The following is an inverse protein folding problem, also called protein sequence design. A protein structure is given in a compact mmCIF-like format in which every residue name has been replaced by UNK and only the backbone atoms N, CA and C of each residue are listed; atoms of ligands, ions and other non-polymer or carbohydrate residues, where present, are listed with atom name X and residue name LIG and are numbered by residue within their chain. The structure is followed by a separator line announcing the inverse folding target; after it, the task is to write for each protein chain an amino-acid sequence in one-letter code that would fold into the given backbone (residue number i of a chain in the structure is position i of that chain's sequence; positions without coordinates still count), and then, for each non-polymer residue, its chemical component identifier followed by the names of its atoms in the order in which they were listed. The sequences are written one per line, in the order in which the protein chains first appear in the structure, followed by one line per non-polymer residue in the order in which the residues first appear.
data_IF_816134758919
#
_entry.id   IF_816134758919
#
_cell.length_a   1.000
_cell.length_b   1.000
_cell.length_c   1.000
_cell.angle_alpha   90.00
_cell.angle_beta   90.00
_cell.angle_gamma   90.00
#
_symmetry.space_group_name_H-M   'P 1'
#
loop_
_entity.id
_entity.type
_entity.pdbx_description
1 polymer ?
#
# COMPACT_ATOMS: atom_id res chain seq x y z
N UNK A 1 10.04 25.01 -4.97
CA UNK A 1 8.86 24.55 -5.60
C UNK A 1 8.09 26.00 -5.55
N UNK A 2 7.57 26.80 -6.46
CA UNK A 2 6.73 27.93 -5.94
C UNK A 2 5.17 27.57 -5.92
N UNK A 3 4.17 28.29 -5.41
CA UNK A 3 3.06 27.87 -4.61
C UNK A 3 2.37 28.93 -6.35
N UNK A 4 1.75 28.12 -6.98
CA UNK A 4 1.15 28.60 -8.49
C UNK A 4 -0.67 29.14 -8.06
N UNK A 5 -0.86 29.69 -8.60
CA UNK A 5 -2.72 30.12 -8.87
C UNK A 5 -2.31 30.25 -10.39
N UNK A 6 -3.19 29.53 -11.36
CA UNK A 6 -3.43 29.58 -12.49
C UNK A 6 -5.16 29.77 -13.28
N UNK A 7 -5.01 29.95 -14.46
CA UNK A 7 -6.14 29.72 -15.11
C UNK A 7 -6.37 28.92 -15.78
N UNK A 8 -7.71 28.12 -16.68
CA UNK A 8 -7.28 27.07 -18.02
C UNK A 8 -8.69 27.90 -18.34
N UNK A 9 -8.08 28.65 -19.52
CA UNK A 9 -9.57 28.85 -20.69
C UNK A 9 -10.10 27.93 -21.62
N UNK A 10 -11.28 27.52 -21.59
CA UNK A 10 -11.81 26.52 -22.51
C UNK A 10 -12.81 27.53 -23.89
N UNK A 11 -12.41 27.49 -25.11
CA UNK A 11 -12.58 28.11 -25.93
C UNK A 11 -13.94 27.41 -26.72
N UNK A 12 -15.03 27.53 -26.42
CA UNK A 12 -16.41 27.45 -26.63
C UNK A 12 -16.48 27.88 -27.88
N UNK A 13 -15.89 27.26 -29.26
CA UNK A 13 -16.47 27.55 -30.82
C UNK A 13 -15.58 29.57 -30.88
N UNK A 14 -15.90 30.42 -31.38
CA UNK A 14 -15.83 31.74 -32.02
C UNK A 14 -15.80 32.02 -31.50
N UNK A 15 -16.42 32.41 -29.91
CA UNK A 15 -17.33 33.71 -29.20
C UNK A 15 -17.45 33.27 -27.61
N UNK A 16 -17.11 32.06 -27.21
CA UNK A 16 -17.72 31.97 -26.04
C UNK A 16 -16.50 31.23 -24.51
N UNK A 17 -16.39 32.04 -24.23
CA UNK A 17 -14.88 31.24 -23.72
C UNK A 17 -15.72 31.25 -21.66
N UNK A 18 -14.83 30.04 -21.47
CA UNK A 18 -15.44 29.35 -19.88
C UNK A 18 -13.88 29.58 -19.31
N UNK A 19 -14.10 30.16 -17.84
CA UNK A 19 -12.33 29.90 -17.47
C UNK A 19 -12.95 29.11 -16.32
N UNK A 20 -11.75 28.39 -15.75
CA UNK A 20 -11.63 27.48 -14.80
C UNK A 20 -9.87 28.12 -13.67
N UNK A 21 -10.29 28.46 -12.02
CA UNK A 21 -9.04 28.74 -11.47
C UNK A 21 -8.52 27.59 -10.96
N UNK A 22 -7.77 27.52 -10.77
CA UNK A 22 -6.92 26.32 -9.39
C UNK A 22 -5.62 26.88 -9.04
N UNK A 23 -5.11 26.07 -7.99
CA UNK A 23 -3.96 26.07 -8.04
C UNK A 23 -2.61 24.52 -8.05
N UNK A 24 -1.50 25.15 -8.02
CA UNK A 24 -0.81 24.01 -8.08
C UNK A 24 0.79 23.94 -7.94
N UNK A 25 1.68 23.06 -7.62
CA UNK A 25 2.97 23.71 -6.97
C UNK A 25 3.94 22.60 -8.37
N UNK A 26 3.17 22.37 -9.62
CA UNK A 26 3.51 21.16 -10.32
C UNK A 26 3.63 22.70 -11.54
N UNK A 27 4.92 22.04 -12.77
CA UNK A 27 4.53 22.87 -13.66
C UNK A 27 3.31 23.08 -14.61
N UNK A 28 2.82 23.95 -15.06
CA UNK A 28 1.17 23.88 -15.67
C UNK A 28 0.92 23.16 -16.28
N UNK A 29 1.97 22.90 -18.13
CA UNK A 29 1.93 21.83 -18.61
C UNK A 29 1.45 20.36 -17.55
N UNK A 30 2.18 19.93 -16.25
CA UNK A 30 1.79 18.80 -15.78
C UNK A 30 0.30 19.34 -15.37
N UNK A 31 0.23 19.96 -15.06
CA UNK A 31 -1.06 20.24 -14.21
C UNK A 31 -2.03 20.32 -15.16
N UNK A 32 -1.99 20.57 -16.61
CA UNK A 32 -3.12 20.91 -17.70
C UNK A 32 -3.45 19.47 -17.57
N UNK A 33 -2.04 18.16 -18.26
CA UNK A 33 -2.17 17.16 -18.14
C UNK A 33 -2.61 16.38 -17.28
N UNK A 34 -2.65 16.65 -15.93
CA UNK A 34 -3.31 15.94 -14.77
C UNK A 34 -4.91 16.36 -14.84
N UNK A 35 -5.32 17.39 -15.10
CA UNK A 35 -6.68 17.61 -15.71
C UNK A 35 -7.05 16.67 -16.58
N UNK A 36 -6.34 16.71 -17.54
CA UNK A 36 -6.85 15.38 -18.57
C UNK A 36 -7.01 14.34 -18.31
N UNK A 37 -5.78 13.54 -17.68
CA UNK A 37 -5.75 12.55 -16.76
C UNK A 37 -7.00 11.66 -15.60
N UNK A 38 -7.33 12.99 -15.34
CA UNK A 38 -8.33 12.73 -14.03
C UNK A 38 -9.68 12.69 -14.57
N UNK A 39 -9.76 13.45 -15.98
CA UNK A 39 -11.10 13.39 -16.36
C UNK A 39 -11.11 12.03 -17.48
N UNK A 40 -10.09 11.48 -17.89
CA UNK A 40 -10.38 10.20 -18.94
C UNK A 40 -10.57 9.31 -17.71
N UNK A 41 -10.37 9.40 -16.33
CA UNK A 41 -10.94 7.80 -15.86
C UNK A 41 -12.01 7.45 -15.43
N UNK A 42 -11.85 6.10 -15.90
CA UNK A 42 -13.26 5.35 -15.63
C UNK A 42 -14.90 5.70 -14.33
N UNK A 43 -14.05 6.30 -13.78
CA UNK A 43 -15.51 6.50 -12.52
C UNK A 43 -16.29 7.47 -13.18
N UNK A 44 -17.43 6.71 -13.83
CA UNK A 44 -18.32 8.03 -14.34
C UNK A 44 -19.81 8.39 -13.43
N UNK A 45 -19.79 8.17 -11.89
CA UNK A 45 -20.83 8.70 -11.43
C UNK A 45 -20.09 10.14 -10.31
N UNK A 46 -21.37 10.69 -10.91
CA UNK A 46 -21.56 12.04 -9.46
C UNK A 46 -20.76 13.41 -10.35
N UNK A 47 -19.97 13.40 -11.76
CA UNK A 47 -19.13 14.74 -12.49
C UNK A 47 -20.01 15.79 -12.16
N UNK A 48 -20.64 16.89 -12.06
CA UNK A 48 -21.39 17.92 -12.50
C UNK A 48 -20.79 18.14 -13.61
N UNK A 49 -22.52 18.35 -14.06
CA UNK A 49 -22.38 19.34 -15.60
C UNK A 49 -21.64 20.22 -16.25
N UNK A 50 -21.28 21.07 -14.62
CA UNK A 50 -20.52 22.34 -14.76
C UNK A 50 -19.28 22.50 -13.97
N UNK A 51 -18.32 21.51 -14.52
CA UNK A 51 -17.12 21.30 -13.74
C UNK A 51 -16.44 21.19 -14.91
N UNK A 52 -15.22 21.30 -14.85
CA UNK A 52 -13.72 21.74 -16.05
C UNK A 52 -14.14 20.02 -16.40
N UNK A 53 -13.80 18.97 -15.65
CA UNK A 53 -13.79 17.26 -15.79
C UNK A 53 -14.86 16.93 -16.84
N UNK A 54 -15.64 17.47 -16.70
CA UNK A 54 -17.33 17.27 -17.86
C UNK A 54 -16.89 17.90 -18.89
N UNK A 55 -16.24 19.32 -18.92
CA UNK A 55 -16.41 19.58 -20.44
C UNK A 55 -15.17 19.32 -21.02
N UNK A 56 -14.17 18.79 -20.61
CA UNK A 56 -12.87 18.22 -20.99
C UNK A 56 -13.49 16.42 -21.63
N UNK A 57 -14.21 15.71 -20.94
CA UNK A 57 -14.75 14.68 -21.37
C UNK A 57 -15.65 14.54 -22.22
N UNK A 58 -16.59 15.81 -22.39
CA UNK A 58 -17.50 16.33 -23.70
C UNK A 58 -16.43 16.46 -25.11
N UNK A 59 -15.37 17.41 -24.43
CA UNK A 59 -14.60 17.13 -26.11
C UNK A 59 -13.93 16.16 -26.23
N UNK A 60 -13.51 15.24 -25.71
CA UNK A 60 -12.65 14.20 -25.98
C UNK A 60 -13.55 13.06 -26.19
N UNK A 61 -14.75 13.32 -26.31
CA UNK A 61 -15.72 12.36 -26.76
C UNK A 61 -16.07 13.01 -28.27
N UNK A 62 -15.77 14.02 -28.58
CA UNK A 62 -16.05 14.81 -29.91
C UNK A 62 -14.90 15.15 -30.69
N UNK A 63 -13.72 14.59 -29.83
CA UNK A 63 -12.53 14.58 -30.53
C UNK A 63 -11.56 13.22 -29.64
N UNK A 64 -11.56 11.94 -30.36
CA UNK A 64 -11.04 10.82 -29.66
C UNK A 64 -10.09 10.57 -29.81
N UNK A 65 -9.04 11.31 -31.27
CA UNK A 65 -7.36 11.58 -30.33
C UNK A 65 -7.11 13.20 -29.78
N UNK A 66 -7.92 13.59 -29.27
CA UNK A 66 -7.44 14.65 -28.69
C UNK A 66 -6.71 15.47 -29.52
N UNK A 67 -6.72 15.68 -30.88
CA UNK A 67 -5.89 17.01 -31.35
C UNK A 67 -6.49 17.98 -31.10
N UNK A 68 -7.21 18.51 -30.57
CA UNK A 68 -7.49 19.93 -30.31
C UNK A 68 -7.77 20.04 -28.94
N UNK A 69 -7.38 19.55 -28.38
CA UNK A 69 -7.85 19.19 -26.49
C UNK A 69 -6.64 20.24 -25.95
N UNK A 70 -5.39 20.90 -26.54
CA UNK A 70 -4.17 21.78 -25.83
C UNK A 70 -4.65 23.12 -26.92
N UNK A 71 -5.46 22.84 -27.61
CA UNK A 71 -5.60 24.45 -28.53
C UNK A 71 -6.78 25.33 -27.71
N UNK A 72 -7.97 23.72 -27.09
CA UNK A 72 -8.91 24.44 -26.92
C UNK A 72 -9.59 24.57 -25.26
N UNK A 73 -7.96 24.12 -24.67
CA UNK A 73 -8.12 24.30 -23.07
C UNK A 73 -6.30 24.60 -22.62
N UNK A 74 -6.38 25.99 -22.70
CA UNK A 74 -5.36 26.98 -22.53
C UNK A 74 -4.82 26.96 -20.99
N UNK A 75 -4.09 26.74 -20.31
CA UNK A 75 -3.44 26.79 -19.57
C UNK A 75 -2.49 28.38 -18.89
N UNK A 76 -3.13 29.32 -17.80
CA UNK A 76 -1.76 30.62 -17.84
C UNK A 76 -1.56 30.63 -15.96
N UNK A 77 -0.63 31.38 -15.87
CA UNK A 77 -0.23 31.83 -14.25
C UNK A 77 -0.83 33.25 -14.48
N UNK A 78 -1.83 33.07 -13.57
CA UNK A 78 -2.24 34.06 -12.72
C UNK A 78 -1.14 34.91 -11.70
N UNK A 79 -0.84 34.19 -10.64
CA UNK A 79 -0.16 34.77 -9.71
C UNK A 79 0.97 33.47 -8.89
N UNK A 80 2.41 33.83 -8.51
CA UNK A 80 3.00 32.96 -7.13
C UNK A 80 3.00 33.88 -6.39
N UNK A 81 3.31 32.83 -5.64
CA UNK A 81 3.45 32.50 -3.82
C UNK A 81 4.38 32.26 -3.39
N UNK A 82 4.64 32.65 -2.03
CA UNK A 82 5.37 32.49 -0.76
C UNK A 82 5.01 30.88 -0.54
N UNK A 83 3.55 31.21 -0.08
CA UNK A 83 3.10 29.90 1.24
C UNK A 83 1.98 29.39 0.79
N UNK A 84 1.54 28.31 1.05
CA UNK A 84 0.57 27.45 0.92
C UNK A 84 -0.86 28.61 0.87
N UNK A 85 -0.91 29.37 2.28
CA UNK A 85 -2.20 29.77 2.53
C UNK A 85 -2.19 30.90 1.82
N UNK A 86 -0.83 31.47 1.70
CA UNK A 86 -1.61 32.97 0.53
C UNK A 86 -1.74 32.46 -0.72
N UNK A 87 -1.19 31.32 -1.39
CA UNK A 87 -2.18 30.93 -2.50
C UNK A 87 -3.50 30.54 -2.70
N UNK A 88 -3.36 29.70 -1.43
CA UNK A 88 -5.61 29.78 -0.99
C UNK A 88 -6.10 30.92 -1.27
N UNK A 89 -5.76 31.93 -0.41
CA UNK A 89 -6.47 33.06 -0.24
C UNK A 89 -6.29 33.89 -2.12
N UNK A 90 -5.10 33.40 -2.61
CA UNK A 90 -4.98 33.85 -3.99
C UNK A 90 -6.08 33.44 -4.85
N UNK A 91 -6.09 32.33 -4.97
CA UNK A 91 -7.37 31.10 -5.76
C UNK A 91 -8.82 32.16 -5.37
N UNK A 92 -9.08 32.08 -4.26
CA UNK A 92 -10.53 32.77 -3.86
C UNK A 92 -10.76 34.36 -4.33
N UNK A 93 -9.46 35.18 -4.09
CA UNK A 93 -9.86 36.21 -4.93
C UNK A 93 -9.63 36.13 -6.75
N UNK A 94 -8.84 35.40 -7.08
CA UNK A 94 -9.03 35.10 -8.47
C UNK A 94 -10.35 34.27 -9.01
N UNK A 95 -10.90 33.70 -8.31
CA UNK A 95 -12.26 32.84 -8.76
C UNK A 95 -12.92 34.17 -8.50
N UNK A 96 -13.38 35.10 -7.77
CA UNK A 96 -14.67 35.88 -7.33
C UNK A 96 -14.10 37.13 -8.40
N UNK A 97 -13.11 37.40 -8.61
CA UNK A 97 -12.24 38.60 -9.70
C UNK A 97 -12.75 38.03 -11.28
N UNK A 98 -12.30 36.86 -11.17
CA UNK A 98 -13.04 36.44 -13.15
C UNK A 98 -14.16 35.96 -13.10
N UNK A 99 -15.10 35.64 -12.36
CA UNK A 99 -16.36 35.22 -11.80
C UNK A 99 -16.19 33.68 -12.94
N UNK A 100 -15.58 32.98 -12.06
CA UNK A 100 -15.41 31.24 -12.75
C UNK A 100 -16.20 30.25 -11.58
N UNK A 101 -17.31 31.17 -10.83
CA UNK A 101 -17.80 29.77 -10.33
C UNK A 101 -19.17 29.55 -11.61
N UNK A 102 -19.30 28.20 -11.51
CA UNK A 102 -20.61 27.59 -12.28
C UNK A 102 -21.90 28.02 -11.93
N UNK A 103 -22.79 28.41 -12.89
CA UNK A 103 -22.48 27.99 -14.00
C UNK A 103 -22.12 28.96 -15.22
N UNK A 104 -21.74 30.09 -14.75
CA UNK A 104 -20.49 31.20 -15.74
C UNK A 104 -19.57 30.63 -16.01
N UNK A 105 -18.59 30.00 -14.97
CA UNK A 105 -17.29 29.68 -14.72
C UNK A 105 -17.41 27.80 -14.93
N UNK A 106 -16.45 27.52 -14.12
CA UNK A 106 -16.16 25.83 -13.61
C UNK A 106 -15.60 25.58 -12.37
N UNK A 107 -15.44 26.43 -11.23
CA UNK A 107 -15.04 26.25 -10.21
C UNK A 107 -16.82 26.13 -9.05
N UNK A 108 -16.67 25.17 -9.30
CA UNK A 108 -17.73 24.86 -8.55
C UNK A 108 -18.12 25.30 -6.79
N UNK A 109 -16.77 25.74 -6.11
CA UNK A 109 -16.66 26.01 -5.15
C UNK A 109 -15.51 27.41 -4.76
N UNK A 110 -16.15 28.27 -4.07
CA UNK A 110 -15.14 30.02 -3.84
C UNK A 110 -13.93 29.44 -3.60
N UNK A 111 -13.30 28.21 -3.86
CA UNK A 111 -11.45 28.40 -3.78
C UNK A 111 -11.31 28.54 -2.31
N UNK A 112 -9.88 28.48 -1.96
CA UNK A 112 -9.51 28.52 -0.09
C UNK A 112 -9.38 27.74 0.94
N UNK A 113 -9.71 26.86 0.47
CA UNK A 113 -10.48 25.61 1.62
C UNK A 113 -9.93 24.56 1.07
N UNK A 114 -9.04 23.96 0.12
CA UNK A 114 -7.81 23.01 -0.41
C UNK A 114 -7.61 23.40 -1.90
N UNK A 115 -6.27 23.28 -1.41
CA UNK A 115 -5.43 23.02 -2.54
C UNK A 115 -4.81 21.98 -3.85
N UNK A 116 -6.28 21.47 -3.47
CA UNK A 116 -6.19 19.99 -4.59
C UNK A 116 -5.10 18.91 -4.44
N UNK A 117 -3.97 19.28 -3.51
CA UNK A 117 -2.71 18.72 -3.55
C UNK A 117 -2.37 18.23 -1.92
N UNK A 118 -0.78 17.96 -1.48
CA UNK A 118 -0.70 17.54 -0.37
C UNK A 118 -0.75 18.05 1.17
N UNK A 119 -1.63 19.47 0.60
CA UNK A 119 -2.01 19.89 2.11
C UNK A 119 -3.89 19.41 2.49
N UNK A 120 -3.76 18.92 1.42
CA UNK A 120 -5.08 17.84 1.78
C UNK A 120 -4.67 16.42 2.49
N UNK A 121 -3.30 16.00 2.31
CA UNK A 121 -2.97 14.88 2.92
C UNK A 121 -2.99 14.59 4.52
N UNK A 122 -3.72 13.52 4.65
CA UNK A 122 -3.87 13.58 6.14
C UNK A 122 -2.80 13.15 6.49
N UNK A 123 -2.43 14.15 7.80
CA UNK A 123 -1.41 14.04 7.77
C UNK A 123 -1.02 12.52 9.04
N UNK A 124 0.46 11.95 9.06
CA UNK A 124 0.54 10.90 9.88
C UNK A 124 1.82 10.65 10.90
N UNK A 125 1.33 10.01 11.73
CA UNK A 125 2.65 9.62 12.59
C UNK A 125 3.38 8.51 12.57
N UNK A 126 4.28 8.40 12.47
CA UNK A 126 5.22 7.12 12.10
C UNK A 126 6.31 7.12 12.74
N UNK A 127 6.72 5.90 13.14
CA UNK A 127 8.11 5.52 14.12
C UNK A 127 9.21 5.13 13.28
N UNK A 128 10.30 6.61 13.37
CA UNK A 128 11.25 6.34 12.38
C UNK A 128 12.71 6.42 13.08
N UNK A 129 13.23 5.29 13.11
CA UNK A 129 14.59 5.52 14.10
C UNK A 129 14.31 4.80 15.49
N UNK A 130 14.40 5.62 16.86
CA UNK A 130 14.23 5.66 17.54
C UNK A 130 12.64 6.58 18.37
N UNK A 131 12.82 7.39 17.12
CA UNK A 131 11.90 8.35 17.51
C UNK A 131 10.46 8.78 17.06
N UNK A 132 9.00 8.28 17.70
CA UNK A 132 7.86 8.79 17.01
C UNK A 132 8.37 10.37 15.94
N UNK A 133 7.60 10.17 14.50
CA UNK A 133 7.41 11.49 13.90
C UNK A 133 6.25 11.67 13.35
N UNK A 134 5.78 13.16 13.94
CA UNK A 134 5.19 13.62 12.71
C UNK A 134 4.64 14.10 11.49
N UNK A 135 3.97 14.01 10.85
CA UNK A 135 4.34 14.17 8.82
C UNK A 135 2.78 14.94 8.86
N UNK A 136 3.61 16.05 8.22
CA UNK A 136 1.74 16.92 7.50
C UNK A 136 1.11 16.04 5.83
N UNK A 137 1.88 14.60 5.91
CA UNK A 137 1.15 14.23 4.94
C UNK A 137 2.00 12.88 4.54
N UNK A 138 1.44 11.73 4.18
CA UNK A 138 1.57 11.03 3.87
C UNK A 138 3.05 10.81 2.43
N UNK A 139 3.01 11.62 2.06
CA UNK A 139 3.85 11.95 1.16
C UNK A 139 5.54 12.72 1.64
N UNK A 140 5.08 13.40 2.56
CA UNK A 140 6.59 13.76 3.14
C UNK A 140 6.81 12.53 4.41
N UNK A 141 6.51 11.76 4.68
CA UNK A 141 6.16 10.18 5.47
C UNK A 141 6.74 9.31 4.49
N UNK A 142 6.40 9.59 3.40
CA UNK A 142 7.50 8.62 2.34
C UNK A 142 8.77 9.09 1.98
N UNK A 143 8.51 10.24 1.98
CA UNK A 143 10.20 10.99 1.68
C UNK A 143 11.01 10.77 2.89
N UNK A 144 10.88 11.03 4.16
CA UNK A 144 11.61 10.92 5.10
C UNK A 144 11.71 9.36 5.46
N UNK A 145 11.18 8.87 5.56
CA UNK A 145 11.03 7.09 5.30
C UNK A 145 12.47 6.80 3.97
N UNK A 146 12.21 7.15 2.93
CA UNK A 146 13.26 6.74 1.78
C UNK A 146 14.45 7.46 2.25
N UNK A 147 14.52 8.69 2.78
CA UNK A 147 15.97 9.47 3.26
C UNK A 147 16.44 8.58 4.47
N UNK A 148 15.63 7.60 5.39
CA UNK A 148 16.06 7.02 6.44
C UNK A 148 16.79 5.55 5.74
N UNK A 149 16.10 5.04 4.60
CA UNK A 149 16.61 3.91 3.83
C UNK A 149 17.95 3.92 2.97
N UNK A 150 18.32 5.52 3.03
CA UNK A 150 19.48 5.86 2.26
C UNK A 150 18.69 6.00 0.37
N UNK A 151 17.87 5.51 0.40
CA UNK A 151 17.15 6.07 -1.11
C UNK A 151 17.35 7.80 -1.42
N UNK A 152 18.61 8.14 -2.60
CA UNK A 152 18.56 9.23 -2.60
C UNK A 152 18.63 9.89 -3.82
N UNK A 153 18.59 8.28 -5.01
CA UNK A 153 18.59 8.37 -6.19
C UNK A 153 17.00 8.76 -6.59
N UNK A 154 16.85 9.39 -7.43
CA UNK A 154 15.15 9.98 -7.96
C UNK A 154 14.55 9.08 -8.61
N UNK A 155 15.37 8.10 -9.50
CA UNK A 155 14.49 6.80 -10.08
C UNK A 155 14.51 5.95 -8.77
N UNK A 156 14.74 5.87 -7.94
CA UNK A 156 14.57 4.76 -7.11
C UNK A 156 13.80 5.44 -5.97
N UNK A 157 13.27 6.31 -5.50
CA UNK A 157 12.90 7.19 -5.01
C UNK A 157 11.24 7.25 -5.37
N UNK A 158 11.02 7.32 -6.82
CA UNK A 158 9.82 7.11 -7.58
C UNK A 158 9.69 5.91 -7.51
N UNK A 159 10.23 4.45 -7.67
CA UNK A 159 9.72 3.05 -7.68
C UNK A 159 9.02 2.94 -6.04
N UNK A 160 9.66 3.58 -4.82
CA UNK A 160 9.43 3.16 -3.66
C UNK A 160 8.11 3.95 -3.56
N UNK A 161 8.17 5.21 -3.57
CA UNK A 161 6.84 5.85 -3.72
C UNK A 161 5.75 5.24 -4.48
N UNK A 162 5.83 4.51 -5.74
CA UNK A 162 5.10 3.80 -6.47
C UNK A 162 4.54 2.95 -5.72
N UNK A 163 5.46 2.18 -5.23
CA UNK A 163 5.17 0.58 -4.15
C UNK A 163 4.57 1.07 -2.89
N UNK A 164 4.15 1.86 -2.25
CA UNK A 164 3.87 2.38 -1.13
C UNK A 164 2.47 2.76 -1.45
N UNK A 165 2.59 3.71 -2.16
CA UNK A 165 1.20 4.42 -2.95
C UNK A 165 0.20 3.09 -3.81
N UNK A 166 0.61 1.72 -4.75
CA UNK A 166 -0.06 0.92 -4.43
C UNK A 166 -0.33 -0.13 -3.31
N UNK A 167 0.24 -0.21 -2.13
CA UNK A 167 -0.15 -0.86 -1.11
C UNK A 167 -1.26 0.06 -0.53
N UNK A 168 -0.74 1.17 -0.37
CA UNK A 168 -1.85 1.35 0.58
C UNK A 168 -3.42 2.35 -0.49
N UNK A 169 -3.36 2.14 -1.64
CA UNK A 169 -4.58 1.86 -2.65
C UNK A 169 -5.23 0.36 -2.52
N UNK A 170 -4.83 -0.38 -2.05
CA UNK A 170 -5.05 -2.16 -1.95
C UNK A 170 -6.59 -2.18 -1.59
N UNK A 171 -7.34 -2.75 -2.25
CA UNK A 171 -8.69 -3.06 -1.17
C UNK A 171 -8.91 -4.46 -1.24
N UNK A 172 -8.24 -5.38 -0.69
CA UNK A 172 -8.45 -6.67 -0.83
C UNK A 172 -9.14 -6.88 1.33
N UNK A 173 -9.54 -8.03 0.99
CA UNK A 173 -9.98 -8.45 2.67
C UNK A 173 -9.25 -7.32 3.63
N UNK A 174 -7.88 -7.79 3.50
CA UNK A 174 -7.34 -6.60 4.39
C UNK A 174 -7.01 -5.24 4.08
N UNK A 175 -6.53 -4.42 3.90
CA UNK A 175 -6.20 -3.32 3.49
C UNK A 175 -4.91 -2.96 4.15
N UNK A 176 -3.90 -2.09 3.87
CA UNK A 176 -2.50 -2.27 4.36
C UNK A 176 -2.45 -1.15 5.28
N UNK A 177 -1.93 -0.91 6.52
CA UNK A 177 -1.67 0.12 7.35
C UNK A 177 -0.43 0.92 6.65
N UNK A 178 -0.39 2.01 7.36
CA UNK A 178 0.88 2.75 6.74
C UNK A 178 2.26 2.59 7.15
N UNK A 179 2.28 1.75 7.93
CA UNK A 179 4.04 1.28 8.63
C UNK A 179 3.92 0.11 7.34
N UNK A 180 3.11 -0.57 7.49
CA UNK A 180 3.35 -1.86 6.53
C UNK A 180 3.56 -1.27 4.97
N UNK A 181 3.12 -0.07 4.27
CA UNK A 181 3.10 0.34 3.63
C UNK A 181 4.72 0.84 3.16
N UNK A 182 4.77 1.29 4.28
CA UNK A 182 6.20 2.00 3.81
C UNK A 182 7.43 1.38 4.33
N UNK A 183 7.36 -0.51 4.47
CA UNK A 183 7.92 -1.35 4.99
C UNK A 183 8.57 -0.99 6.62
N UNK A 184 7.71 -0.53 7.05
CA UNK A 184 8.73 -0.22 8.60
C UNK A 184 7.85 -1.12 9.20
N UNK A 185 6.60 -1.84 8.93
CA UNK A 185 6.70 -3.21 9.54
C UNK A 185 6.12 -4.21 8.52
N UNK A 186 6.72 -5.60 9.04
CA UNK A 186 6.35 -6.65 8.14
C UNK A 186 4.78 -6.53 8.19
N UNK A 187 4.18 -6.97 7.04
CA UNK A 187 2.90 -7.16 6.68
C UNK A 187 2.55 -8.93 7.24
N UNK A 188 1.84 -9.27 8.00
CA UNK A 188 1.19 -10.83 7.59
C UNK A 188 0.17 -10.85 6.77
N UNK A 189 0.92 -10.49 5.36
CA UNK A 189 -0.46 -11.41 4.49
C UNK A 189 -0.52 -12.96 4.45
N UNK A 190 -1.31 -13.13 4.15
CA UNK A 190 -1.93 -14.60 4.33
C UNK A 190 -0.67 -15.60 3.01
N UNK A 191 0.51 -14.78 2.77
CA UNK A 191 1.53 -15.50 2.25
C UNK A 191 2.26 -16.24 3.15
N UNK A 192 2.20 -15.54 4.90
CA UNK A 192 2.28 -16.36 5.84
C UNK A 192 1.18 -17.80 6.15
N UNK A 193 1.47 -18.04 5.15
CA UNK A 193 0.15 -19.39 5.38
C UNK A 193 0.01 -20.23 6.67
N UNK A 194 -1.02 -20.85 7.09
CA UNK A 194 -1.23 -21.87 8.44
C UNK A 194 -0.27 -23.00 8.05
N UNK A 195 0.74 -23.19 7.10
CA UNK A 195 1.62 -24.12 7.15
C UNK A 195 3.22 -23.01 8.26
N UNK A 196 3.58 -21.51 8.12
CA UNK A 196 4.15 -20.96 8.68
C UNK A 196 3.58 -21.50 10.21
N UNK A 197 2.66 -20.94 10.46
CA UNK A 197 2.09 -21.00 12.14
C UNK A 197 2.44 -22.36 12.35
N UNK A 198 2.76 -23.47 11.46
CA UNK A 198 2.57 -25.16 12.34
C UNK A 198 4.32 -25.19 12.08
N UNK A 199 4.92 -24.59 11.03
CA UNK A 199 6.18 -24.49 11.19
C UNK A 199 6.74 -24.28 12.29
N UNK A 200 6.64 -22.71 12.63
CA UNK A 200 6.49 -22.33 13.90
C UNK A 200 6.36 -22.94 15.35
N UNK A 201 4.99 -23.34 15.13
CA UNK A 201 4.91 -24.48 16.32
C UNK A 201 5.80 -25.66 16.61
N UNK A 202 5.98 -26.45 15.25
CA UNK A 202 6.80 -27.63 15.29
C UNK A 202 8.73 -27.57 15.46
N UNK A 203 8.97 -26.01 15.54
CA UNK A 203 10.34 -26.11 15.26
C UNK A 203 11.15 -25.95 14.07
N UNK A 204 9.76 -26.48 13.23
CA UNK A 204 10.50 -26.59 12.19
C UNK A 204 10.69 -25.21 10.91
N UNK A 205 11.81 -24.93 10.40
CA UNK A 205 12.00 -24.08 9.11
C UNK A 205 10.90 -24.22 7.66
N UNK A 206 10.36 -23.00 8.13
CA UNK A 206 9.49 -22.56 6.76
C UNK A 206 9.65 -23.57 5.75
N UNK A 207 10.76 -22.97 4.96
CA UNK A 207 11.51 -24.25 4.01
C UNK A 207 11.07 -25.55 3.73
N UNK A 208 11.27 -26.00 4.74
CA UNK A 208 10.84 -27.53 5.41
C UNK A 208 9.86 -28.15 5.28
N UNK A 209 8.53 -26.73 5.92
CA UNK A 209 7.29 -27.57 5.96
C UNK A 209 7.17 -27.69 4.99
N UNK A 210 7.08 -26.20 3.56
CA UNK A 210 6.62 -26.04 2.58
C UNK A 210 7.35 -26.82 1.58
N UNK A 211 8.27 -27.78 1.81
CA UNK A 211 8.75 -28.35 0.68
C UNK A 211 8.72 -30.26 1.30
N UNK A 212 7.97 -30.52 2.46
CA UNK A 212 7.27 -31.47 3.39
C UNK A 212 5.59 -31.62 2.47
N UNK A 213 5.00 -30.48 2.52
CA UNK A 213 3.58 -30.12 2.17
C UNK A 213 3.17 -30.28 0.42
N UNK A 214 4.59 -30.18 -0.38
CA UNK A 214 4.36 -30.12 -1.55
C UNK A 214 4.88 -31.09 -2.33
N UNK A 215 6.00 -32.33 -1.14
CA UNK A 215 5.91 -33.56 -1.41
C UNK A 215 5.11 -34.37 -0.72
N UNK A 216 4.07 -34.19 -0.32
CA UNK A 216 2.96 -35.03 0.18
C UNK A 216 2.00 -34.65 -0.95
N UNK A 217 1.51 -33.43 -1.70
CA UNK A 217 0.70 -33.04 -2.43
C UNK A 217 0.80 -33.88 -3.30
N UNK A 218 2.04 -34.01 -3.99
CA UNK A 218 2.47 -34.73 -5.01
C UNK A 218 2.58 -36.00 -4.79
N UNK A 219 2.67 -36.44 -3.80
CA UNK A 219 2.46 -37.79 -3.56
C UNK A 219 1.30 -38.41 -3.56
N UNK A 220 0.58 -37.58 -3.28
CA UNK A 220 -1.24 -37.62 -3.59
C UNK A 220 -1.82 -37.72 -5.22
N UNK A 221 -1.28 -36.53 -5.79
CA UNK A 221 -1.57 -36.29 -6.98
C UNK A 221 -0.71 -37.91 -7.58
N UNK A 222 0.30 -38.15 -7.46
CA UNK A 222 0.95 -39.23 -7.78
C UNK A 222 0.60 -40.45 -7.77
N UNK A 223 -0.22 -40.46 -6.82
CA UNK A 223 -1.16 -41.81 -6.21
C UNK A 223 -2.21 -41.93 -7.12
N UNK A 224 -2.74 -40.61 -7.67
CA UNK A 224 -3.86 -40.95 -8.76
C UNK A 224 -3.21 -41.42 -10.01
N UNK A 225 -2.39 -40.81 -10.29
CA UNK A 225 -1.76 -41.30 -11.69
C UNK A 225 -1.21 -42.88 -11.59
N UNK A 226 -1.90 -43.88 -12.16
CA UNK A 226 -1.18 -45.30 -11.68
C UNK A 226 -0.20 -45.26 -13.02
N UNK A 227 -0.45 -44.49 -13.63
CA UNK A 227 0.81 -45.12 -15.12
C UNK A 227 2.76 -44.68 -15.06
N UNK A 228 2.73 -44.65 -13.79
CA UNK A 228 4.42 -43.95 -13.95
C UNK A 228 5.09 -44.77 -12.60
N UNK A 229 4.36 -45.48 -12.53
CA UNK A 229 5.30 -46.83 -11.58
C UNK A 229 6.44 -47.47 -11.64
N UNK A 230 6.57 -47.86 -12.76
CA UNK A 230 6.83 -49.30 -13.63
C UNK A 230 8.37 -49.03 -14.35
N UNK A 231 9.28 -48.98 -14.63
CA UNK A 231 10.53 -48.82 -15.06
C UNK A 231 10.77 -49.77 -15.74
N UNK A 232 11.52 -49.61 -17.38
CA UNK A 232 11.91 -51.36 -18.26
C UNK A 232 12.80 -51.85 -16.86
N UNK A 233 12.68 -53.20 -17.12
CA UNK A 233 13.77 -54.39 -16.27
C UNK A 233 15.40 -53.90 -16.70
N UNK A 234 16.80 -53.61 -16.53
CA UNK A 234 17.88 -53.50 -17.42
C UNK A 234 18.67 -54.52 -17.71
N UNK A 235 18.28 -55.71 -17.72
CA UNK A 235 18.47 -57.26 -18.02
C UNK A 235 17.68 -57.80 -18.98
N UNK A 236 15.92 -57.47 -18.66
CA UNK A 236 15.08 -58.76 -19.01
C UNK A 236 14.08 -57.95 -19.96
N UNK A 237 14.41 -57.75 -21.11
CA UNK A 237 13.39 -56.54 -22.11
C UNK A 237 11.80 -56.91 -21.74
N UNK A 238 11.25 -57.77 -21.49
CA UNK A 238 9.93 -57.76 -21.28
C UNK A 238 9.53 -57.63 -20.04
N UNK A 239 9.98 -57.23 -18.65
CA UNK A 239 10.03 -56.83 -17.88
C UNK A 239 10.29 -55.90 -17.16
N UNK A 240 8.83 -55.48 -16.35
CA UNK A 240 9.02 -53.91 -15.69
C UNK A 240 9.55 -54.00 -14.23
N UNK A 241 9.80 -53.46 -13.53
CA UNK A 241 10.10 -53.46 -12.11
C UNK A 241 9.80 -51.91 -11.16
N UNK A 242 9.32 -52.22 -9.87
CA UNK A 242 9.57 -50.88 -9.47
C UNK A 242 10.36 -50.00 -9.17
N UNK A 243 10.08 -48.08 -9.17
CA UNK A 243 11.24 -47.26 -9.33
C UNK A 243 12.30 -47.99 -7.84
N UNK A 244 11.83 -48.37 -6.93
CA UNK A 244 12.95 -48.59 -5.41
C UNK A 244 13.57 -50.22 -6.00
N UNK A 245 12.80 -50.89 -6.86
CA UNK A 245 13.73 -52.70 -7.29
C UNK A 245 14.69 -51.92 -8.51
N UNK A 246 14.11 -50.85 -9.52
CA UNK A 246 15.41 -50.43 -9.92
C UNK A 246 16.47 -49.64 -9.23
N UNK A 247 16.63 -49.22 -8.36
CA UNK A 247 17.21 -48.12 -7.74
C UNK A 247 18.12 -49.28 -7.32
N UNK A 248 17.86 -50.44 -6.85
CA UNK A 248 18.78 -51.54 -6.44
C UNK A 248 19.34 -52.07 -7.38
N UNK A 249 18.78 -52.48 -8.07
CA UNK A 249 18.99 -53.00 -9.55
C UNK A 249 20.55 -52.11 -10.16
N UNK A 250 20.38 -51.03 -9.82
CA UNK A 250 21.62 -50.00 -10.67
C UNK A 250 21.93 -49.39 -9.82
N UNK A 251 22.17 -49.74 -8.43
CA UNK A 251 23.00 -49.50 -7.11
C UNK A 251 23.22 -47.77 -7.23
N UNK A 252 22.15 -47.63 -6.64
CA UNK A 252 21.90 -45.90 -6.77
C UNK A 252 20.95 -45.79 -6.12
N UNK A 253 20.83 -44.22 -5.14
CA UNK A 253 19.79 -44.28 -4.31
C UNK A 253 18.57 -43.62 -5.29
N UNK A 254 17.28 -44.35 -4.35
CA UNK A 254 16.16 -44.04 -5.01
C UNK A 254 15.92 -42.37 -5.52
N UNK A 255 15.99 -41.47 -4.69
CA UNK A 255 16.34 -39.98 -4.94
C UNK A 255 16.59 -39.74 -6.16
N UNK A 256 17.81 -40.32 -6.25
CA UNK A 256 19.08 -40.15 -7.68
C UNK A 256 17.94 -40.64 -9.13
N UNK A 257 17.18 -41.71 -8.80
CA UNK A 257 16.64 -42.75 -9.99
C UNK A 257 15.41 -41.84 -10.26
N UNK A 258 14.38 -41.36 -9.24
CA UNK A 258 13.49 -40.63 -9.27
C UNK A 258 13.77 -39.31 -10.10
N UNK A 259 15.36 -38.45 -9.74
CA UNK A 259 15.58 -37.11 -10.43
C UNK A 259 15.86 -37.56 -11.82
N UNK A 260 16.91 -38.45 -12.33
CA UNK A 260 17.14 -38.91 -13.36
C UNK A 260 15.48 -38.87 -14.18
N UNK A 261 14.70 -39.77 -13.72
CA UNK A 261 13.18 -40.10 -14.20
C UNK A 261 12.08 -38.90 -14.91
N UNK A 262 12.48 -38.38 -14.05
CA UNK A 262 11.70 -36.95 -13.92
C UNK A 262 11.86 -35.95 -14.68
N UNK A 263 13.42 -36.02 -15.95
CA UNK A 263 14.05 -35.41 -16.65
C UNK A 263 13.57 -35.60 -17.58
N UNK A 264 13.47 -36.88 -17.95
CA UNK A 264 13.05 -37.59 -19.41
C UNK A 264 11.70 -37.82 -19.27
N UNK A 265 10.33 -37.49 -18.34
CA UNK A 265 9.21 -37.90 -17.80
C UNK A 265 8.64 -37.40 -19.15
N UNK A 266 8.87 -36.48 -19.77
CA UNK A 266 7.73 -35.63 -20.55
C UNK A 266 7.84 -36.29 -21.99
N UNK A 267 9.18 -37.26 -22.15
CA UNK A 267 9.41 -37.82 -23.33
C UNK A 267 9.44 -39.34 -23.07
N UNK A 268 9.02 -40.17 -22.12
CA UNK A 268 8.97 -40.99 -21.47
C UNK A 268 8.65 -42.13 -22.65
N UNK A 269 7.37 -42.01 -23.03
CA UNK A 269 6.50 -42.58 -24.15
C UNK A 269 7.25 -42.79 -25.54
N UNK A 270 8.31 -41.78 -25.78
CA UNK A 270 8.83 -41.85 -27.51
C UNK A 270 10.18 -43.03 -27.15
N UNK A 271 10.48 -42.77 -26.25
CA UNK A 271 11.88 -43.49 -25.88
C UNK A 271 12.39 -44.55 -25.78
N UNK A 272 12.95 -45.45 -26.54
CA UNK A 272 13.16 -46.92 -26.33
C UNK A 272 13.49 -47.50 -24.81
N UNK A 273 13.23 -48.39 -24.50
CA UNK A 273 13.47 -49.25 -22.71
C UNK A 273 15.13 -49.20 -22.10
N UNK A 274 16.23 -49.35 -23.79
CA UNK A 274 17.20 -49.47 -23.74
C UNK A 274 17.82 -47.77 -23.11
N UNK A 275 17.10 -46.90 -23.76
CA UNK A 275 17.71 -45.22 -23.72
C UNK A 275 17.23 -44.78 -22.61
N UNK A 276 16.08 -45.08 -22.37
CA UNK A 276 15.31 -45.00 -20.68
C UNK A 276 16.83 -45.61 -19.49
N UNK A 277 17.16 -46.70 -20.08
CA UNK A 277 18.00 -47.71 -18.88
C UNK A 277 19.16 -47.00 -18.85
N UNK A 278 19.72 -46.36 -20.07
CA UNK A 278 21.10 -45.83 -19.75
C UNK A 278 21.03 -44.58 -19.49
N UNK A 279 20.12 -43.54 -19.93
CA UNK A 279 19.69 -42.12 -18.91
C UNK A 279 19.72 -42.41 -17.98
N UNK A 280 18.95 -43.79 -17.44
CA UNK A 280 19.32 -43.85 -16.03
C UNK A 280 20.47 -44.08 -14.92
N UNK A 281 21.15 -45.10 -15.80
CA UNK A 281 22.38 -44.93 -15.11
C UNK A 281 23.15 -43.95 -15.30
N UNK A 282 23.58 -43.33 -16.57
CA UNK A 282 24.58 -42.64 -16.29
C UNK A 282 24.69 -41.40 -15.45
N UNK A 283 25.69 -41.39 -14.65
CA UNK A 283 26.06 -40.38 -13.40
C UNK A 283 25.90 -38.96 -14.54
N UNK A 284 24.49 -37.85 -13.90
CA UNK A 284 24.70 -36.70 -13.58
C UNK A 284 24.34 -35.84 -12.69
N UNK A 285 25.00 -34.94 -13.38
CA UNK A 285 25.26 -33.58 -12.16
C UNK A 285 24.01 -33.33 -12.01
N UNK A 286 23.32 -32.94 -10.97
CA UNK A 286 22.09 -32.64 -10.24
C UNK A 286 21.99 -31.04 -10.61
N UNK A 287 22.90 -30.40 -10.56
CA UNK A 287 23.02 -28.47 -10.34
C UNK A 287 23.57 -27.71 -11.72
N UNK A 288 23.44 -27.05 -12.31
CA UNK A 288 24.13 -26.34 -13.55
C UNK A 288 24.90 -25.59 -12.68
N UNK A 289 25.91 -25.32 -13.74
CA UNK A 289 27.17 -24.99 -13.06
C UNK A 289 27.50 -23.22 -12.85
N UNK A 290 27.67 -22.93 -11.91
CA UNK A 290 27.57 -21.85 -11.93
C UNK A 290 28.97 -21.51 -11.50
N UNK A 291 28.81 -19.93 -12.55
CA UNK A 291 29.77 -18.83 -12.67
C UNK A 291 29.87 -18.14 -11.74
N UNK A 292 31.05 -17.75 -11.27
CA UNK A 292 31.70 -16.88 -10.17
C UNK A 292 32.64 -15.98 -10.61
N UNK A 293 32.49 -15.26 -10.37
CA UNK A 293 33.98 -14.10 -11.42
C UNK A 293 34.49 -13.65 -10.12
N UNK A 294 35.94 -14.47 -9.78
CA UNK A 294 36.47 -14.18 -8.59
C UNK A 294 37.50 -12.88 -8.52
N UNK A 295 37.65 -11.77 -7.66
CA UNK A 295 38.10 -10.77 -7.36
C UNK A 295 39.86 -11.11 -8.05
N UNK A 296 40.52 -10.30 -9.15
CA UNK A 296 41.73 -10.56 -9.82
C UNK A 296 42.03 -11.70 -11.01
N UNK A 297 40.83 -12.59 -11.05
CA UNK A 297 40.77 -13.58 -12.01
C UNK A 297 39.91 -13.45 -13.14
N UNK A 298 40.64 -13.22 -14.22
CA UNK A 298 40.20 -13.20 -16.12
C UNK A 298 39.21 -13.78 -16.73
N UNK A 299 39.03 -14.87 -16.05
CA UNK A 299 38.24 -16.23 -16.30
C UNK A 299 37.26 -16.56 -14.92
N UNK A 300 36.40 -16.75 -15.23
CA UNK A 300 35.14 -17.46 -14.63
C UNK A 300 35.31 -18.17 -13.69
N UNK A 301 35.29 -19.10 -12.50
CA UNK A 301 34.93 -20.41 -12.15
C UNK A 301 33.76 -20.97 -12.30
N UNK A 302 33.63 -21.95 -12.86
CA UNK A 302 32.47 -22.61 -13.54
C UNK A 302 32.19 -23.34 -12.88
N UNK A 303 31.57 -24.34 -12.27
CA UNK A 303 31.70 -25.37 -10.75
C UNK A 303 30.00 -25.27 -10.78
N UNK A 304 29.37 -26.97 -9.74
CA UNK A 304 28.65 -27.21 -9.27
C UNK A 304 28.95 -26.61 -7.84
N UNK A 305 27.51 -26.72 -7.08
CA UNK A 305 27.55 -25.58 -5.72
C UNK A 305 28.29 -26.66 -4.65
N UNK A 306 28.35 -28.27 -4.72
CA UNK A 306 29.16 -28.93 -4.01
C UNK A 306 30.81 -28.35 -3.97
N UNK A 307 31.32 -28.55 -5.41
CA UNK A 307 32.52 -28.39 -6.26
C UNK A 307 32.81 -27.06 -5.55
N UNK A 308 32.27 -26.13 -5.73
CA UNK A 308 32.38 -24.80 -4.81
C UNK A 308 32.58 -24.81 -3.77
N UNK A 309 31.51 -24.90 -2.76
CA UNK A 309 31.61 -25.35 -1.25
C UNK A 309 33.02 -25.73 -1.00
N UNK A 310 33.27 -26.82 -1.49
CA UNK A 310 34.61 -27.73 -0.92
C UNK A 310 35.32 -26.58 -1.13
N UNK A 311 35.58 -26.03 -2.55
CA UNK A 311 36.94 -25.03 -3.29
C UNK A 311 37.00 -23.75 -2.39
N UNK A 312 36.20 -23.27 -1.45
CA UNK A 312 36.28 -22.38 -0.56
C UNK A 312 35.90 -22.39 0.82
N UNK A 313 36.00 -23.76 1.14
CA UNK A 313 35.64 -23.74 2.60
C UNK A 313 36.99 -23.06 3.38
N UNK A 314 36.79 -22.36 4.42
CA UNK A 314 37.45 -21.97 5.67
C UNK A 314 36.71 -22.07 7.06
N UNK A 315 37.76 -21.82 7.99
CA UNK A 315 37.63 -21.22 9.16
C UNK A 315 36.43 -20.65 9.06
N UNK A 316 35.04 -21.07 9.69
CA UNK A 316 34.02 -19.94 9.87
C UNK A 316 32.86 -20.24 8.83
N UNK A 317 33.52 -20.78 7.54
CA UNK A 317 32.72 -20.94 6.18
C UNK A 317 32.72 -22.42 6.25
N UNK A 318 31.97 -23.71 6.55
CA UNK A 318 31.63 -24.68 6.69
C UNK A 318 30.96 -24.82 4.75
N UNK A 319 31.17 -26.20 4.36
CA UNK A 319 30.74 -26.43 3.11
C UNK A 319 29.32 -26.55 3.28
N UNK A 320 28.52 -27.13 4.31
CA UNK A 320 27.33 -26.86 4.50
C UNK A 320 26.35 -25.40 4.35
N UNK A 321 27.42 -24.81 5.20
CA UNK A 321 27.04 -23.00 5.38
C UNK A 321 26.95 -22.64 3.52
N UNK A 322 28.30 -22.90 3.07
CA UNK A 322 28.15 -22.56 1.74
C UNK A 322 27.53 -22.92 0.79
N UNK A 323 27.00 -24.23 1.18
CA UNK A 323 25.93 -24.43 0.07
C UNK A 323 24.60 -24.43 0.74
N UNK A 324 24.36 -23.97 1.98
CA UNK A 324 22.94 -23.23 2.36
C UNK A 324 22.42 -21.86 2.37
N UNK A 325 23.72 -20.86 1.93
CA UNK A 325 23.56 -19.74 1.04
C UNK A 325 23.52 -19.51 -0.25
N UNK A 326 24.61 -20.54 -0.91
CA UNK A 326 24.40 -20.63 -2.28
C UNK A 326 22.52 -20.96 -2.74
N UNK A 327 22.14 -22.30 -2.42
CA UNK A 327 20.47 -22.39 -1.82
C UNK A 327 19.60 -21.65 -1.65
N UNK A 328 20.50 -20.42 -1.27
CA UNK A 328 18.74 -19.70 -1.05
C UNK A 328 19.24 -18.14 -1.84
N UNK A 329 20.01 -17.89 -2.32
CA UNK A 329 19.82 -17.06 -3.92
C UNK A 329 18.66 -17.65 -4.72
N UNK A 330 18.55 -16.62 -5.19
CA UNK A 330 17.41 -16.28 -6.21
C UNK A 330 17.84 -17.14 -7.77
N UNK A 331 17.20 -17.08 -9.09
CA UNK A 331 17.74 -18.32 -9.79
C UNK A 331 18.35 -17.81 -10.46
N UNK A 332 18.58 -16.03 -10.40
CA UNK A 332 19.59 -15.46 -11.13
C UNK A 332 20.22 -14.58 -10.15
N UNK A 333 21.57 -14.82 -9.29
CA UNK A 333 21.97 -14.41 -8.33
C UNK A 333 23.56 -13.14 -9.12
N UNK A 334 23.05 -12.06 -8.36
CA UNK A 334 24.26 -11.00 -9.10
C UNK A 334 25.61 -12.05 -8.19
N UNK A 335 27.07 -10.85 -8.63
CA UNK A 335 28.38 -11.96 -8.41
C UNK A 335 28.79 -11.80 -7.00
N UNK A 336 28.22 -10.55 -6.59
CA UNK A 336 28.24 -10.17 -5.15
C UNK A 336 27.47 -11.08 -4.32
N UNK A 337 26.48 -11.70 -4.68
CA UNK A 337 25.61 -12.57 -3.29
C UNK A 337 26.21 -13.88 -3.50
N UNK A 338 26.77 -14.39 -4.97
CA UNK A 338 27.65 -15.10 -5.07
C UNK A 338 28.55 -15.26 -4.26
N UNK A 339 29.21 -14.24 -4.12
CA UNK A 339 31.01 -13.92 -3.58
C UNK A 339 30.74 -14.09 -2.13
N UNK A 340 29.60 -13.33 -1.55
CA UNK A 340 29.17 -13.44 0.18
C UNK A 340 28.43 -15.13 0.09
N UNK A 341 27.39 -15.48 -0.83
CA UNK A 341 27.19 -16.93 -0.28
C UNK A 341 28.60 -17.92 -0.33
N UNK A 342 29.98 -17.61 -1.19
CA UNK A 342 31.06 -18.37 -0.62
C UNK A 342 31.71 -18.26 0.18
N UNK A 343 31.45 -17.00 0.30
CA UNK A 343 31.96 -16.27 1.65
C UNK A 343 33.18 -15.46 1.47
N UNK A 344 33.91 -14.78 0.11
CA UNK A 344 34.67 -14.16 -0.43
C UNK A 344 34.27 -12.73 0.00
N UNK A 345 33.00 -11.95 0.20
CA UNK A 345 32.59 -10.97 0.84
C UNK A 345 31.79 -10.92 2.17
N UNK A 346 31.44 -9.93 3.18
CA UNK A 346 30.57 -9.82 4.22
C UNK A 346 29.54 -9.15 3.51
N UNK A 347 28.26 -9.95 4.24
CA UNK A 347 26.97 -9.54 4.16
C UNK A 347 26.61 -8.07 4.48
N UNK A 348 25.64 -7.42 3.82
CA UNK A 348 25.69 -5.55 4.31
C UNK A 348 24.88 -6.43 5.75
N UNK A 349 25.06 -5.04 6.67
CA UNK A 349 24.24 -4.99 8.23
C UNK A 349 22.90 -4.88 8.31
N UNK A 350 21.88 -6.11 8.91
CA UNK A 350 21.16 -6.19 9.04
C UNK A 350 20.20 -5.34 10.21
N UNK A 351 19.27 -4.40 10.05
CA UNK A 351 18.19 -3.77 10.70
C UNK A 351 17.41 -4.43 11.76
N UNK A 352 17.21 -4.62 12.79
CA UNK A 352 16.23 -5.11 13.67
C UNK A 352 15.10 -4.09 14.33
N UNK A 353 13.78 -4.46 14.12
CA UNK A 353 12.78 -4.00 14.70
C UNK A 353 12.20 -4.13 15.40
N UNK A 354 11.15 -3.14 16.14
CA UNK A 354 9.94 -3.45 17.31
C UNK A 354 8.52 -3.05 16.82
N UNK A 355 7.94 -3.58 17.03
CA UNK A 355 6.47 -2.75 16.66
C UNK A 355 5.70 -1.50 17.22
N UNK A 356 4.86 -0.74 17.05
CA UNK A 356 4.57 0.18 17.71
C UNK A 356 2.80 0.30 17.02
N UNK A 357 1.86 1.03 17.11
CA UNK A 357 0.65 0.90 17.28
C UNK A 357 0.53 2.29 16.65
N UNK A 358 -0.93 2.86 15.48
CA UNK A 358 -0.66 4.33 15.17
C UNK A 358 -1.77 4.32 15.66
N UNK A 359 -1.76 5.88 16.04
CA UNK A 359 -2.67 7.14 16.44
C UNK A 359 -3.70 7.48 15.51
N UNK A 360 -4.34 7.96 15.86
CA UNK A 360 -6.06 8.60 15.70
C UNK A 360 -5.89 10.19 15.40
N UNK A 361 -5.99 10.82 14.49
CA UNK A 361 -6.05 12.68 14.49
C UNK A 361 -6.96 13.11 14.38
N UNK A 362 -8.09 12.24 14.69
CA UNK A 362 -9.31 13.03 15.07
C UNK A 362 -9.26 13.15 16.91
N UNK A 363 -9.19 14.70 16.93
CA UNK A 363 -9.22 15.24 18.29
C UNK A 363 -10.52 15.14 18.40
N UNK A 364 -11.40 13.94 18.83
CA UNK A 364 -12.33 14.08 19.46
C UNK A 364 -12.17 14.40 20.68
N UNK A 365 -13.20 14.82 21.54
CA UNK A 365 -13.53 15.07 22.92
C UNK A 365 -13.54 13.70 23.55
N UNK A 366 -11.94 13.24 23.83
CA UNK A 366 -12.12 11.77 24.51
C UNK A 366 -13.20 12.08 26.02
N UNK A 367 -13.03 13.03 26.76
CA UNK A 367 -13.72 13.45 28.05
C UNK A 367 -14.66 14.91 27.44
N UNK A 368 -16.07 13.77 27.77
CA UNK A 368 -17.16 14.42 28.04
C UNK A 368 -17.85 15.44 28.87
N UNK A 369 -16.79 15.69 29.76
CA UNK A 369 -17.41 16.26 31.44
C UNK A 369 -17.90 17.78 31.08
N UNK A 370 -18.90 17.90 31.39
CA UNK A 370 -19.87 19.74 31.74
C UNK A 370 -19.72 19.89 33.51
N UNK A 371 -19.07 20.55 33.67
CA UNK A 371 -18.63 21.25 35.54
C UNK A 371 -19.53 22.67 35.30
N UNK A 372 -19.66 22.43 36.55
CA UNK A 372 -20.53 24.32 36.50
C UNK A 372 -20.72 24.17 38.38
N UNK A 373 -19.76 24.92 38.91
CA UNK A 373 -19.53 25.36 40.37
C UNK A 373 -18.79 23.93 40.65
N UNK A 374 -19.50 23.36 42.04
CA UNK A 374 -18.97 21.82 42.43
C UNK A 374 -19.47 20.97 41.87
N UNK A 375 -20.25 21.05 40.87
CA UNK A 375 -21.44 20.15 40.18
C UNK A 375 -20.73 19.34 38.58
N UNK A 376 -20.07 18.41 38.83
CA UNK A 376 -19.52 17.72 37.31
C UNK A 376 -20.70 16.45 36.68
N UNK A 377 -20.75 16.41 35.79
CA UNK A 377 -21.08 14.84 34.83
C UNK A 377 -20.07 15.15 34.00
N UNK A 378 -20.09 13.67 33.93
CA UNK A 378 -19.33 12.82 32.72
C UNK A 378 -20.27 11.90 31.99
N UNK A 379 -20.01 12.36 30.65
CA UNK A 379 -21.32 11.60 29.62
C UNK A 379 -20.45 10.76 28.89
N UNK A 380 -20.50 9.29 28.26
CA UNK A 380 -20.01 8.18 28.07
C UNK A 380 -19.49 8.62 26.98
N UNK A 381 -19.85 9.21 25.49
CA UNK A 381 -19.71 9.75 24.22
C UNK A 381 -20.08 11.20 23.85
N UNK A 382 -20.24 11.54 22.75
CA UNK A 382 -20.45 12.80 22.01
C UNK A 382 -22.49 12.30 21.68
N UNK A 383 -22.75 11.39 21.92
CA UNK A 383 -24.09 11.39 21.28
C UNK A 383 -25.02 11.34 22.86
N UNK A 384 -24.67 10.55 24.04
CA UNK A 384 -24.94 10.84 25.21
C UNK A 384 -25.26 12.52 25.57
N UNK A 385 -24.22 12.89 25.06
CA UNK A 385 -24.24 14.54 25.44
C UNK A 385 -25.19 15.11 24.74
N UNK A 386 -25.08 15.48 23.31
CA UNK A 386 -26.18 16.01 22.51
C UNK A 386 -27.91 15.53 23.24
N UNK A 387 -27.54 14.26 23.35
CA UNK A 387 -29.15 14.19 23.96
C UNK A 387 -29.32 14.55 24.80
N UNK A 388 -28.37 14.27 25.96
CA UNK A 388 -28.91 15.22 27.04
C UNK A 388 -29.02 16.84 26.89
N UNK A 389 -27.83 17.34 26.12
CA UNK A 389 -28.30 19.11 25.65
C UNK A 389 -29.73 19.15 24.54
N UNK A 390 -30.27 18.19 24.21
CA UNK A 390 -31.69 18.05 23.25
C UNK A 390 -32.64 17.94 24.67
N UNK A 391 -32.64 17.02 25.41
CA UNK A 391 -33.61 17.19 26.60
C UNK A 391 -34.00 18.09 27.63
N UNK A 392 -32.32 18.97 27.96
CA UNK A 392 -32.49 19.85 28.93
C UNK A 392 -33.20 21.29 28.02
N UNK A 393 -32.92 21.61 26.90
CA UNK A 393 -33.63 22.43 26.02
C UNK A 393 -34.75 22.34 25.50
N UNK A 394 -35.24 21.03 25.31
CA UNK A 394 -36.98 20.98 25.05
C UNK A 394 -37.66 21.15 26.66
N UNK A 395 -37.08 21.28 27.39
CA UNK A 395 -37.35 21.68 28.66
C UNK A 395 -37.81 22.88 29.50
N UNK A 396 -36.76 24.25 28.39
CA UNK A 396 -37.06 24.89 28.85
C UNK A 396 -38.09 26.01 28.14
N UNK A 397 -39.06 26.22 28.68
CA UNK A 397 -39.56 27.33 28.23
C UNK A 397 -39.85 28.59 27.47
N UNK A 398 -38.68 29.17 27.84
CA UNK A 398 -37.80 29.98 27.26
C UNK A 398 -37.07 30.17 26.08
N UNK A 399 -36.60 28.93 26.04
CA UNK A 399 -35.24 29.12 24.69
C UNK A 399 -35.68 28.60 23.52
N UNK A 400 -36.78 27.80 23.34
CA UNK A 400 -37.47 27.08 22.21
C UNK A 400 -36.87 27.94 20.53
N UNK A 401 -36.71 29.40 20.56
CA UNK A 401 -36.19 29.91 19.25
C UNK A 401 -34.60 29.49 19.07
N UNK A 402 -33.91 29.14 20.02
CA UNK A 402 -32.73 28.45 19.71
C UNK A 402 -32.46 27.41 19.36
N UNK A 403 -33.42 26.65 19.11
CA UNK A 403 -33.83 25.46 18.43
C UNK A 403 -33.92 24.78 16.92
N UNK A 404 -33.78 26.31 16.26
CA UNK A 404 -34.34 26.55 14.85
C UNK A 404 -35.65 26.18 14.62
N UNK A 405 -36.62 26.82 13.45
CA UNK A 405 -37.47 26.19 12.86
C UNK A 405 -38.76 25.81 13.34
N UNK A 406 -38.18 24.93 13.94
CA UNK A 406 -39.19 23.36 14.39
C UNK A 406 -38.87 22.88 15.88
N UNK A 407 -38.98 23.56 16.64
CA UNK A 407 -38.40 23.10 17.95
C UNK A 407 -39.44 22.54 18.45
N UNK A 408 -40.34 21.15 17.82
CA UNK A 408 -41.33 20.64 18.59
C UNK A 408 -40.69 18.86 18.57
N UNK A 409 -40.26 19.00 17.33
CA UNK A 409 -39.33 17.75 16.55
C UNK A 409 -37.81 17.15 17.28
N UNK A 410 -38.06 16.27 18.57
CA UNK A 410 -36.78 16.15 19.16
C UNK A 410 -35.45 15.80 18.33
N UNK A 411 -35.90 14.86 16.82
CA UNK A 411 -34.79 14.28 16.14
C UNK A 411 -33.96 15.57 15.17
N UNK A 412 -34.76 16.42 14.90
CA UNK A 412 -34.65 17.19 14.36
C UNK A 412 -33.37 18.71 15.06
N UNK A 413 -33.53 18.58 16.44
CA UNK A 413 -33.19 19.57 17.77
C UNK A 413 -31.71 18.70 18.05
N UNK A 414 -32.07 17.42 17.76
CA UNK A 414 -30.74 16.55 18.07
C UNK A 414 -30.22 16.75 17.14
N UNK A 415 -29.92 16.76 15.60
CA UNK A 415 -29.37 16.67 14.11
C UNK A 415 -29.11 18.38 14.59
N UNK A 416 -29.86 19.26 14.92
CA UNK A 416 -28.63 20.35 15.25
C UNK A 416 -28.00 20.57 15.85
N UNK A 417 -28.02 19.85 16.93
CA UNK A 417 -27.18 20.43 18.59
C UNK A 417 -26.13 19.33 17.76
N UNK A 418 -26.34 17.89 17.32
CA UNK A 418 -25.03 17.10 16.43
C UNK A 418 -24.32 17.88 15.73
N UNK A 419 -24.98 18.81 15.09
CA UNK A 419 -24.26 19.57 13.63
C UNK A 419 -23.03 20.96 14.23
N UNK A 420 -23.84 21.57 15.06
CA UNK A 420 -22.99 22.50 16.30
C UNK A 420 -22.16 21.85 16.97
N UNK A 421 -22.05 20.71 17.87
CA UNK A 421 -21.07 19.98 19.12
C UNK A 421 -19.79 19.58 17.75
N UNK A 422 -20.22 18.55 16.57
CA UNK A 422 -19.55 18.62 15.54
C UNK A 422 -18.37 19.49 15.33
N UNK A 423 -19.06 20.35 14.70
CA UNK A 423 -18.52 21.85 14.13
C UNK A 423 -17.41 22.40 15.10
N UNK A 424 -17.84 22.56 16.18
CA UNK A 424 -16.91 23.59 17.64
C UNK A 424 -15.99 22.39 17.85
N UNK A 425 -16.33 21.23 17.91
CA UNK A 425 -15.25 20.25 18.72
C UNK A 425 -14.17 20.07 17.78
N UNK A 426 -14.08 20.38 16.72
CA UNK A 426 -13.32 20.21 15.25
C UNK A 426 -12.06 21.77 15.49
N UNK A 427 -12.33 22.39 16.24
CA UNK A 427 -12.05 23.56 16.73
C UNK A 427 -11.40 23.13 17.82
N UNK A 428 -11.16 22.80 18.90
CA UNK A 428 -11.07 22.48 19.91
C UNK A 428 -11.70 23.15 21.14
N UNK A 429 -13.28 23.03 20.64
CA UNK A 429 -14.04 23.53 21.87
C UNK A 429 -14.56 22.22 22.51
N UNK A 430 -14.45 22.66 24.07
CA UNK A 430 -14.59 21.85 25.06
C UNK A 430 -16.57 21.38 25.76
N UNK A 431 -16.77 21.15 25.87
CA UNK A 431 -18.16 20.13 26.52
C UNK A 431 -18.70 21.46 27.38
N UNK A 432 -17.72 21.92 27.90
CA UNK A 432 -18.12 23.16 29.20
C UNK A 432 -18.47 24.22 27.96
N UNK A 433 -17.54 24.98 26.43
CA UNK A 433 -17.70 25.58 26.08
C UNK A 433 -19.33 25.65 24.83
N UNK A 434 -18.72 24.53 24.43
CA UNK A 434 -20.78 23.69 24.27
C UNK A 434 -21.38 23.95 25.00
N UNK A 435 -21.65 23.87 25.97
CA UNK A 435 -23.07 24.15 27.02
C UNK A 435 -22.66 25.31 27.65
N UNK A 436 -22.01 26.07 27.58
CA UNK A 436 -22.60 27.92 27.67
C UNK A 436 -22.78 28.16 26.16
N UNK A 437 -22.33 27.64 25.19
CA UNK A 437 -22.75 28.21 23.97
C UNK A 437 -24.57 28.01 24.01
N UNK A 438 -25.12 26.84 24.35
CA UNK A 438 -26.20 26.91 24.82
C UNK A 438 -27.04 27.20 25.99
N UNK A 439 -26.24 28.03 26.65
CA UNK A 439 -26.82 28.22 27.97
C UNK A 439 -27.72 26.84 28.71
N UNK A 440 -27.20 26.03 28.65
CA UNK A 440 -27.53 25.10 29.67
C UNK A 440 -26.69 24.01 30.77
N UNK A 441 -25.38 24.51 30.80
CA UNK A 441 -24.46 24.51 31.62
C UNK A 441 -24.47 24.13 33.18
N UNK A 442 -25.42 24.44 33.63
CA UNK A 442 -26.05 24.37 35.36
C UNK A 442 -26.60 23.20 34.78
N UNK A 443 -27.47 23.17 33.88
CA UNK A 443 -28.29 21.67 33.92
C UNK A 443 -27.98 20.70 33.94
N UNK A 444 -26.97 20.39 32.76
CA UNK A 444 -26.06 19.61 32.49
C UNK A 444 -25.09 18.85 33.49
N UNK A 445 -24.50 19.84 34.05
CA UNK A 445 -23.85 19.79 35.04
C UNK A 445 -24.51 18.79 36.53
N UNK A 446 -25.86 18.84 36.19
CA UNK A 446 -27.01 18.07 37.62
C UNK A 446 -27.29 17.05 36.61
N UNK A 447 -26.97 16.87 35.55
CA UNK A 447 -27.84 15.76 34.52
C UNK A 447 -27.90 14.66 35.03
N UNK A 448 -28.92 13.83 35.02
CA UNK A 448 -29.76 12.73 35.93
C UNK A 448 -29.43 12.86 37.42
N UNK A 449 -28.78 14.17 37.64
CA UNK A 449 -29.20 13.76 39.39
C UNK A 449 -30.31 14.29 40.17
N UNK A 450 -31.54 14.46 39.25
CA UNK A 450 -33.08 15.09 39.21
C UNK A 450 -33.88 13.89 39.42
N UNK A 451 -33.39 12.31 39.62
CA UNK A 451 -34.44 11.55 39.69
C UNK A 451 -34.81 10.71 41.38
#
# INVERSE_FOLDING_TARGET
MAYTVYSITHRIGNQNEKLYVGVTRRTLTDRLNAHFNESTRKKTQGLSPFSLGFAIRQHLSDDPKGERLMTDFEIQELETYSSVQNMLQGEAHWIEKLGTMAPSGYNLMRGGSSAGGPSNAKPCEIFLGDTTREFTSITSAIEAVALFHNITEETEFRRYYGRVRARMNYKGSQPWTLAEALELEPREDFRKTVLSKKAKASGENLGTARSREYRQKRTQELASVEKVRIIPHPEDSGKTVSIGEAAKLFGIADSTLRWRLDQIRPNISQMQPQEIIAHLKTAQEREKPVRVFLPGEKEPVELGYNALARKYQRKGHSVSAIKARLRKMSSSPTNDELLVAIGLTEPPPRTRVVHVKAISRKKHCDDWTVSFDMSAHQFPNQAAFVRACAEVLMNMPGDRRKLGKSPTDMVKVIGYIRGVACRMTKGGTTPNELADFFGIREELSRYGRKK
#
